data_IF_697666150110
#
_entry.id   IF_697666150110
#
_cell.length_a   1.000
_cell.length_b   1.000
_cell.length_c   1.000
_cell.angle_alpha   90.00
_cell.angle_beta   90.00
_cell.angle_gamma   90.00
#
_symmetry.space_group_name_H-M   'P 1'
#
loop_
_entity.id
_entity.type
_entity.pdbx_description
1 polymer ?
#
# COMPACT_ATOMS: atom_id res chain seq x y z
N UNK A 1 3.33 4.73 1.06
CA UNK A 1 4.29 4.32 0.23
C UNK A 1 3.37 2.88 -0.09
N UNK A 2 3.95 2.71 -1.39
CA UNK A 2 3.00 0.78 -1.43
C UNK A 2 4.40 0.71 -2.57
N UNK A 3 5.02 1.16 -2.61
CA UNK A 3 6.88 0.60 -3.65
C UNK A 3 8.12 0.76 -3.31
N UNK A 4 7.65 -0.18 -1.75
CA UNK A 4 8.74 -0.28 -0.70
C UNK A 4 9.71 0.56 -0.82
N UNK A 5 9.51 1.98 -1.08
CA UNK A 5 10.28 2.90 -0.30
C UNK A 5 10.38 3.42 1.07
N UNK A 6 11.11 2.27 1.33
CA UNK A 6 11.23 2.21 2.90
C UNK A 6 11.73 3.10 3.83
N UNK A 7 12.72 4.16 3.01
CA UNK A 7 12.96 4.99 3.68
C UNK A 7 12.12 6.43 3.49
N UNK A 8 11.18 6.48 2.99
CA UNK A 8 9.96 7.87 3.43
C UNK A 8 9.10 6.60 4.75
N UNK A 9 8.96 5.40 4.67
CA UNK A 9 7.46 5.03 6.00
C UNK A 9 8.57 4.80 7.12
N UNK A 10 10.16 4.41 6.94
CA UNK A 10 11.09 4.96 8.08
C UNK A 10 10.57 5.96 8.48
N UNK A 11 10.62 7.68 8.01
CA UNK A 11 10.52 8.82 8.58
C UNK A 11 8.99 8.79 9.07
N UNK A 12 8.25 8.04 8.36
CA UNK A 12 6.44 7.89 8.95
C UNK A 12 6.80 7.04 10.41
N UNK A 13 7.37 6.29 10.65
CA UNK A 13 7.34 4.77 11.54
C UNK A 13 8.40 6.16 12.55
N UNK A 14 9.40 6.81 12.81
CA UNK A 14 9.82 7.37 13.61
C UNK A 14 9.09 7.88 14.47
N UNK A 15 8.65 9.00 13.41
CA UNK A 15 7.54 10.15 14.20
C UNK A 15 6.59 9.38 14.87
N UNK A 16 5.59 8.32 14.49
CA UNK A 16 4.67 7.66 15.44
C UNK A 16 5.39 6.74 16.45
N UNK A 17 6.57 5.89 16.25
CA UNK A 17 6.50 5.03 16.55
C UNK A 17 7.74 5.44 17.92
N UNK A 18 8.63 6.22 17.68
CA UNK A 18 9.63 6.73 18.30
C UNK A 18 9.42 8.19 18.90
N UNK A 19 8.55 9.03 18.76
CA UNK A 19 8.15 10.82 18.54
C UNK A 19 9.46 11.22 18.28
N UNK A 20 10.24 10.73 17.42
CA UNK A 20 11.24 11.71 16.24
C UNK A 20 11.29 12.12 15.03
N UNK A 21 10.97 13.42 14.74
CA UNK A 21 11.20 14.07 14.06
C UNK A 21 10.57 15.84 13.55
N UNK A 22 10.14 16.24 12.86
CA UNK A 22 10.22 17.33 13.10
C UNK A 22 9.65 18.23 14.01
N UNK A 23 9.56 19.02 14.95
CA UNK A 23 9.01 19.50 16.33
C UNK A 23 8.17 20.48 15.59
N UNK A 24 6.81 20.35 16.60
CA UNK A 24 5.99 21.95 16.17
C UNK A 24 5.05 21.95 17.42
N UNK A 25 4.72 22.79 17.97
CA UNK A 25 3.94 22.92 18.95
C UNK A 25 2.15 22.66 18.62
N UNK A 26 1.58 23.35 17.17
CA UNK A 26 0.47 22.57 16.91
C UNK A 26 0.44 21.77 15.55
N UNK A 27 -0.19 21.36 15.34
CA UNK A 27 -0.26 20.91 13.57
C UNK A 27 -0.55 21.86 12.16
N UNK A 28 -1.24 23.03 13.13
CA UNK A 28 -1.18 24.41 12.03
C UNK A 28 -0.33 25.15 11.88
N UNK A 29 0.97 24.87 12.33
CA UNK A 29 1.96 25.43 12.56
C UNK A 29 2.74 24.32 11.61
N UNK A 30 2.87 23.26 11.48
CA UNK A 30 3.33 22.32 10.70
C UNK A 30 2.64 22.65 9.24
N UNK A 31 1.48 22.78 9.10
CA UNK A 31 0.81 23.10 8.14
C UNK A 31 1.14 24.23 7.42
N UNK A 32 1.04 25.24 8.36
CA UNK A 32 1.37 26.78 7.65
C UNK A 32 3.09 27.03 7.26
N UNK A 33 4.03 26.42 7.94
CA UNK A 33 5.84 26.26 7.55
C UNK A 33 5.58 25.96 6.38
N UNK A 34 5.06 24.71 6.36
CA UNK A 34 5.27 23.50 4.92
C UNK A 34 4.96 24.73 3.87
N UNK A 35 3.61 25.30 3.69
CA UNK A 35 3.11 25.83 2.41
C UNK A 35 4.27 27.55 2.54
N UNK A 36 4.52 27.99 3.68
CA UNK A 36 5.53 28.61 3.52
C UNK A 36 7.28 28.63 2.74
N UNK A 37 7.16 27.17 2.55
CA UNK A 37 8.47 26.36 2.16
C UNK A 37 7.79 26.32 0.91
N UNK A 38 6.77 26.59 0.26
CA UNK A 38 6.23 25.95 -1.29
C UNK A 38 5.90 24.56 -1.22
N UNK A 39 5.87 23.91 -0.23
CA UNK A 39 5.46 22.20 -0.15
C UNK A 39 4.08 22.37 -0.23
N UNK A 40 3.56 21.43 -0.74
CA UNK A 40 1.96 20.85 -0.55
C UNK A 40 1.29 20.11 0.30
N UNK A 41 0.50 19.66 0.34
CA UNK A 41 -0.38 18.26 1.35
C UNK A 41 0.83 17.60 1.06
N UNK A 42 0.79 17.00 -0.11
CA UNK A 42 1.65 15.24 -0.08
C UNK A 42 2.83 15.23 0.08
N UNK A 43 3.47 16.43 0.80
CA UNK A 43 4.91 16.43 0.63
C UNK A 43 5.15 17.55 2.35
N UNK A 44 4.05 17.00 3.15
CA UNK A 44 4.41 17.55 4.34
C UNK A 44 4.80 16.59 4.96
N UNK A 45 6.26 16.99 6.04
CA UNK A 45 7.25 16.14 6.30
C UNK A 45 6.48 15.35 8.03
N UNK A 46 6.83 14.33 7.53
CA UNK A 46 6.43 13.81 9.44
C UNK A 46 6.83 14.62 10.57
N UNK A 47 5.52 15.46 11.34
CA UNK A 47 6.02 16.21 12.41
C UNK A 47 5.69 15.66 13.48
N UNK A 48 6.47 15.49 14.96
CA UNK A 48 5.46 15.42 15.89
C UNK A 48 5.46 16.38 16.66
N UNK A 49 4.12 16.72 17.29
CA UNK A 49 3.30 17.59 17.55
C UNK A 49 3.55 17.36 19.47
N UNK A 50 3.53 19.13 19.53
CA UNK A 50 3.68 18.97 21.06
C UNK A 50 5.06 18.00 22.40
N UNK A 51 4.69 17.55 22.55
CA UNK A 51 5.38 16.91 23.88
C UNK A 51 5.35 15.13 23.71
N UNK A 52 5.04 14.86 22.65
CA UNK A 52 4.46 13.76 22.13
C UNK A 52 5.75 12.63 21.94
N UNK A 53 5.96 11.38 22.59
CA UNK A 53 7.24 10.93 22.51
C UNK A 53 7.46 9.38 22.42
N UNK A 54 6.78 8.96 21.10
CA UNK A 54 6.47 7.70 20.95
C UNK A 54 5.14 6.89 21.42
N UNK A 55 5.39 5.39 21.02
CA UNK A 55 4.77 4.85 21.46
C UNK A 55 4.94 3.95 23.24
N UNK A 56 3.92 3.61 23.61
CA UNK A 56 4.46 2.92 25.02
C UNK A 56 3.95 1.42 24.96
N UNK A 57 4.57 0.68 25.69
CA UNK A 57 4.02 -0.46 26.11
C UNK A 57 2.31 -0.68 26.46
N UNK A 58 1.70 0.39 26.92
CA UNK A 58 0.18 0.38 26.99
C UNK A 58 -0.88 0.78 26.43
N UNK A 59 -0.39 1.52 25.15
CA UNK A 59 -0.53 2.17 23.86
C UNK A 59 -1.04 1.15 23.36
N UNK A 60 -2.32 1.23 22.07
CA UNK A 60 -2.80 0.31 21.39
C UNK A 60 -3.08 1.14 19.74
N UNK A 61 -2.94 0.35 18.65
CA UNK A 61 -2.83 0.94 17.48
C UNK A 61 -4.10 0.86 16.93
N UNK A 62 -4.65 2.06 16.23
CA UNK A 62 -6.07 1.44 15.57
C UNK A 62 -6.12 2.35 14.05
N UNK A 63 -5.91 1.72 13.03
CA UNK A 63 -5.51 2.27 11.97
C UNK A 63 -7.18 2.26 11.35
N UNK A 64 -7.50 3.63 10.80
CA UNK A 64 -8.63 4.34 10.43
C UNK A 64 -8.45 4.10 8.81
N UNK A 65 -7.63 4.08 8.35
CA UNK A 65 -7.72 3.55 6.82
C UNK A 65 -8.63 2.46 6.54
N UNK A 66 -9.16 2.50 5.40
CA UNK A 66 -10.25 1.54 4.96
C UNK A 66 -9.48 0.85 3.49
N UNK A 67 -8.71 1.64 3.27
CA UNK A 67 -7.69 1.41 1.43
C UNK A 67 -6.41 0.47 2.21
N UNK A 68 -6.37 -0.31 1.48
CA UNK A 68 -5.14 -1.28 1.95
C UNK A 68 -3.83 -0.93 1.36
N UNK A 69 -3.79 -0.63 0.34
CA UNK A 69 -2.51 -0.18 -0.64
C UNK A 69 -1.46 0.39 -0.09
N UNK A 70 -1.98 1.59 0.77
CA UNK A 70 -1.05 2.67 1.18
C UNK A 70 -0.86 2.54 2.85
N UNK A 71 -1.75 1.72 2.89
CA UNK A 71 -1.44 1.21 4.71
C UNK A 71 -0.56 0.04 4.79
N UNK A 72 -0.68 -0.93 4.03
CA UNK A 72 0.49 -1.94 4.31
C UNK A 72 1.77 -1.91 4.92
N UNK A 73 2.85 -1.52 4.15
CA UNK A 73 3.79 -0.76 4.55
C UNK A 73 4.17 -0.34 5.96
N UNK A 74 3.26 0.45 6.53
CA UNK A 74 3.47 1.58 7.50
C UNK A 74 2.92 0.44 8.78
N UNK A 75 1.66 -0.43 8.56
CA UNK A 75 1.42 -1.07 9.20
C UNK A 75 1.89 -2.17 9.62
N UNK A 76 3.32 -3.16 8.25
CA UNK A 76 4.26 -4.16 8.88
C UNK A 76 4.74 -3.28 9.37
N UNK A 77 5.60 -2.29 9.32
CA UNK A 77 6.89 -1.96 10.16
C UNK A 77 6.12 -1.86 11.67
N UNK A 78 4.84 -1.05 11.89
CA UNK A 78 4.39 -1.35 13.23
C UNK A 78 4.17 -2.07 14.39
N UNK A 79 3.97 -3.11 13.43
CA UNK A 79 2.93 -4.45 13.69
C UNK A 79 3.62 -5.85 13.44
N UNK A 80 4.32 -5.74 12.31
CA UNK A 80 4.70 -7.24 11.75
C UNK A 80 5.67 -7.86 12.55
N UNK A 81 5.75 -8.73 13.74
CA UNK A 81 6.57 -9.34 14.33
C UNK A 81 8.18 -9.43 14.22
N UNK A 82 8.37 -9.84 12.73
CA UNK A 82 9.44 -10.40 11.89
C UNK A 82 9.95 -9.02 10.84
N UNK A 83 9.11 -7.71 10.95
CA UNK A 83 9.78 -7.07 10.15
C UNK A 83 11.55 -6.41 10.42
N UNK A 84 11.88 -6.45 9.15
CA UNK A 84 13.14 -6.72 8.62
C UNK A 84 13.48 -5.52 7.62
N UNK A 85 12.95 -4.94 7.08
CA UNK A 85 12.98 -4.28 5.63
C UNK A 85 14.18 -2.68 6.29
N UNK A 86 13.66 -2.23 7.70
CA UNK A 86 14.59 -1.33 8.20
C UNK A 86 15.03 -1.57 9.73
N UNK A 87 15.34 -0.96 10.52
CA UNK A 87 15.87 -1.05 11.60
C UNK A 87 14.74 0.01 12.43
N UNK A 88 13.63 -1.80 13.30
CA UNK A 88 12.67 -0.61 14.19
C UNK A 88 12.95 -0.29 16.04
N UNK A 89 13.98 -0.99 15.94
CA UNK A 89 14.72 -0.99 17.48
C UNK A 89 14.81 0.48 17.96
N UNK A 90 14.14 0.95 19.15
CA UNK A 90 13.69 0.09 20.21
C UNK A 90 11.92 -0.50 19.74
N UNK A 91 11.40 -1.58 19.65
CA UNK A 91 10.32 -1.66 19.53
C UNK A 91 9.58 -1.95 20.53
N UNK A 92 8.39 -1.47 20.61
CA UNK A 92 7.34 -1.32 21.42
C UNK A 92 6.26 -2.23 21.41
N UNK A 93 6.22 -2.95 22.08
CA UNK A 93 5.07 -3.88 22.16
C UNK A 93 3.55 -3.68 22.43
N UNK A 94 2.40 -3.18 21.68
CA UNK A 94 1.79 -2.81 22.02
C UNK A 94 0.44 -3.78 22.64
N UNK A 95 -0.70 -2.96 23.22
CA UNK A 95 -2.13 -3.59 23.87
C UNK A 95 -2.85 -3.99 23.23
N UNK A 96 -3.01 -3.88 22.11
CA UNK A 96 -3.76 -4.00 20.79
C UNK A 96 -3.33 -3.22 19.69
N UNK A 97 -3.73 -4.16 18.73
CA UNK A 97 -3.52 -3.73 16.97
C UNK A 97 -4.48 -3.94 16.29
N UNK A 98 -4.88 -3.35 16.07
CA UNK A 98 -6.08 -3.12 14.85
C UNK A 98 -6.02 -2.40 13.65
N UNK A 99 -6.88 -2.61 12.74
CA UNK A 99 -6.95 -2.42 11.26
C UNK A 99 -8.61 -2.12 10.86
N UNK A 100 -9.03 -0.82 10.73
CA UNK A 100 -10.43 -0.85 10.12
C UNK A 100 -10.54 -1.74 9.47
N UNK A 101 -10.07 -2.64 8.35
CA UNK A 101 -10.45 -3.42 7.28
C UNK A 101 -9.13 -4.86 7.80
N UNK A 102 -9.69 -6.10 6.38
CA UNK A 102 -8.24 -6.96 6.59
C UNK A 102 -7.28 -6.31 5.21
N UNK A 103 -5.88 -5.82 5.32
CA UNK A 103 -5.41 -5.59 4.81
C UNK A 103 -4.47 -6.21 3.95
N UNK A 104 -4.49 -7.70 4.12
CA UNK A 104 -3.57 -8.66 3.61
C UNK A 104 -3.96 -9.85 4.34
N UNK A 105 -3.81 -11.27 3.53
CA UNK A 105 -3.90 -12.32 4.33
C UNK A 105 -2.57 -12.30 5.70
N UNK A 106 -1.67 -11.71 4.95
CA UNK A 106 -0.02 -11.86 6.18
C UNK A 106 -0.59 -10.48 7.29
N UNK A 107 -0.97 -9.68 7.12
CA UNK A 107 -1.69 -8.78 8.23
C UNK A 107 -2.64 -9.20 9.22
N UNK A 108 -3.63 -9.98 8.63
CA UNK A 108 -4.09 -10.27 9.24
C UNK A 108 -3.79 -11.40 10.52
N UNK A 109 -2.47 -11.97 10.46
CA UNK A 109 -1.78 -12.81 11.58
C UNK A 109 -1.75 -12.17 12.74
N UNK A 110 -1.50 -10.62 12.23
CA UNK A 110 -0.79 -9.51 14.08
C UNK A 110 -1.41 -8.63 13.57
N UNK A 111 -2.65 -8.31 12.96
CA UNK A 111 -3.69 -7.05 13.16
C UNK A 111 -5.55 -7.70 13.18
N UNK A 112 -6.32 -7.50 13.95
CA UNK A 112 -7.48 -7.63 13.67
C UNK A 112 -8.31 -6.50 13.15
N UNK A 113 -8.72 -6.92 12.37
CA UNK A 113 -9.72 -6.35 11.59
C UNK A 113 -11.03 -5.88 11.70
N UNK A 114 -11.51 -4.56 11.90
CA UNK A 114 -12.82 -4.42 12.68
C UNK A 114 -13.79 -4.82 12.37
N UNK A 115 -13.50 -4.45 10.82
CA UNK A 115 -14.48 -5.03 9.91
C UNK A 115 -13.90 -5.95 9.04
N UNK A 116 -13.83 -7.55 9.20
CA UNK A 116 -13.21 -8.27 8.55
C UNK A 116 -13.43 -8.34 7.44
N UNK A 117 -12.61 -8.85 5.84
CA UNK A 117 -12.93 -9.21 4.37
C UNK A 117 -14.41 -10.15 4.68
N UNK A 118 -14.91 -10.13 3.72
CA UNK A 118 -16.39 -11.12 3.14
C UNK A 118 -15.84 -11.59 1.26
N UNK A 119 -15.91 -12.97 1.69
CA UNK A 119 -15.81 -12.76 0.25
C UNK A 119 -16.77 -12.07 -0.61
N UNK A 120 -16.63 -12.14 -1.68
CA UNK A 120 -17.12 -11.93 -2.91
C UNK A 120 -17.24 -12.79 -4.23
N UNK A 121 -17.82 -13.45 -4.06
CA UNK A 121 -18.17 -14.82 -5.11
C UNK A 121 -18.57 -13.96 -6.53
N UNK A 122 -18.30 -14.70 -7.59
CA UNK A 122 -18.72 -15.03 -8.85
C UNK A 122 -18.10 -13.41 -9.35
N UNK A 123 -16.76 -13.26 -8.38
CA UNK A 123 -15.64 -11.77 -9.72
C UNK A 123 -15.66 -12.66 -11.39
N UNK A 124 -15.76 -11.29 -11.87
CA UNK A 124 -15.27 -11.18 -13.55
C UNK A 124 -13.99 -12.33 -13.55
N UNK A 125 -13.06 -12.86 -12.86
CA UNK A 125 -11.32 -13.20 -12.74
C UNK A 125 -12.45 -15.36 -12.58
N UNK A 126 -12.96 -14.77 -11.52
CA UNK A 126 -13.59 -16.24 -11.42
C UNK A 126 -14.50 -16.95 -12.03
N UNK A 127 -15.55 -15.62 -12.74
CA UNK A 127 -16.48 -16.32 -13.91
C UNK A 127 -16.08 -16.88 -14.81
N UNK A 128 -14.87 -16.02 -15.71
CA UNK A 128 -13.77 -16.15 -16.67
C UNK A 128 -13.51 -18.01 -16.54
N UNK A 129 -12.38 -18.07 -15.79
CA UNK A 129 -11.74 -19.24 -14.96
C UNK A 129 -12.66 -20.33 -14.81
N UNK A 130 -14.03 -19.94 -14.41
CA UNK A 130 -14.86 -21.10 -14.50
C UNK A 130 -15.43 -21.52 -15.92
N UNK A 131 -15.24 -20.89 -17.47
CA UNK A 131 -15.58 -20.80 -18.38
C UNK A 131 -14.40 -21.67 -19.25
N UNK A 132 -13.24 -22.29 -18.42
CA UNK A 132 -11.97 -22.71 -18.75
C UNK A 132 -11.19 -21.63 -19.86
N UNK A 133 -11.50 -20.54 -19.60
CA UNK A 133 -11.28 -19.15 -20.19
C UNK A 133 -9.59 -18.47 -19.82
N UNK A 134 -8.62 -18.47 -20.82
CA UNK A 134 -7.51 -17.41 -20.01
C UNK A 134 -8.04 -16.13 -20.09
N UNK A 135 -7.20 -15.96 -19.05
CA UNK A 135 -6.64 -14.16 -18.87
C UNK A 135 -5.72 -13.36 -18.65
N UNK A 136 -5.27 -12.31 -18.70
CA UNK A 136 -4.00 -11.72 -18.53
C UNK A 136 -4.26 -10.49 -17.83
N UNK A 137 -3.58 -10.45 -16.53
CA UNK A 137 -3.56 -9.02 -15.99
C UNK A 137 -2.28 -8.06 -15.79
N UNK A 138 -2.63 -6.79 -16.39
CA UNK A 138 -1.30 -5.83 -16.84
C UNK A 138 -1.72 -4.61 -16.20
N UNK A 139 -0.53 -3.86 -15.29
CA UNK A 139 -0.55 -2.73 -14.96
C UNK A 139 1.40 -2.59 -14.17
N UNK A 140 1.50 -1.24 -14.58
CA UNK A 140 2.81 -1.23 -13.66
C UNK A 140 2.49 -1.13 -11.87
N UNK A 141 3.34 -1.34 -11.17
CA UNK A 141 3.15 -0.75 -9.72
C UNK A 141 2.41 -0.46 -8.99
N UNK A 142 2.12 0.72 -9.59
CA UNK A 142 1.14 1.72 -8.57
C UNK A 142 -0.12 1.88 -9.26
N UNK A 143 -0.90 0.79 -10.26
CA UNK A 143 -2.01 -0.24 -10.40
C UNK A 143 -2.19 -0.65 -10.58
N UNK A 144 -1.20 -2.10 -10.33
CA UNK A 144 -1.08 -3.46 -10.40
C UNK A 144 -2.57 -3.86 -9.36
N UNK A 145 -2.97 -3.50 -8.00
CA UNK A 145 -3.55 -3.92 -7.09
C UNK A 145 -5.14 -3.48 -7.70
N UNK A 146 -5.28 -2.95 -8.48
CA UNK A 146 -6.13 -2.32 -9.12
C UNK A 146 -7.22 -3.38 -10.23
N UNK A 147 -6.16 -3.99 -10.64
CA UNK A 147 -6.34 -5.01 -12.31
C UNK A 147 -6.18 -6.25 -11.20
N UNK A 148 -5.50 -6.54 -10.31
CA UNK A 148 -5.79 -8.35 -9.40
C UNK A 148 -6.32 -8.05 -8.40
N UNK A 149 -5.57 -7.45 -6.93
CA UNK A 149 -6.60 -7.55 -5.88
C UNK A 149 -7.62 -6.61 -5.69
N UNK A 150 -8.57 -6.08 -5.88
CA UNK A 150 -9.78 -5.17 -6.19
C UNK A 150 -10.58 -5.82 -7.22
N UNK A 151 -9.90 -6.06 -8.26
CA UNK A 151 -10.76 -6.55 -9.32
C UNK A 151 -11.02 -8.02 -8.87
N UNK A 152 -10.62 -9.20 -8.33
CA UNK A 152 -10.88 -10.64 -7.52
C UNK A 152 -11.60 -10.07 -6.51
N UNK A 153 -12.18 -9.40 -6.05
CA UNK A 153 -12.88 -9.04 -4.81
C UNK A 153 -11.94 -9.09 -3.56
N UNK A 154 -10.53 -8.71 -3.72
CA UNK A 154 -9.73 -8.51 -2.58
C UNK A 154 -8.94 -10.29 -1.96
N UNK A 155 -9.28 -11.09 -3.26
CA UNK A 155 -8.35 -11.96 -3.21
C UNK A 155 -7.06 -11.81 -3.71
N UNK A 156 -5.32 -11.82 -3.18
CA UNK A 156 -4.22 -12.14 -3.97
C UNK A 156 -4.26 -13.25 -4.99
N UNK A 157 -4.57 -14.90 -4.27
CA UNK A 157 -4.20 -15.34 -5.44
C UNK A 157 -4.76 -15.58 -6.75
N UNK A 158 -3.95 -15.87 -7.97
CA UNK A 158 -4.90 -15.63 -9.17
C UNK A 158 -5.92 -16.48 -9.38
N UNK A 159 -7.02 -15.94 -10.37
CA UNK A 159 -7.53 -16.90 -10.29
C UNK A 159 -6.83 -18.50 -11.80
N UNK A 160 -7.77 -19.21 -11.85
CA UNK A 160 -7.07 -20.37 -12.73
C UNK A 160 -7.07 -20.07 -13.92
N UNK A 161 -5.93 -19.83 -14.81
CA UNK A 161 -5.83 -19.51 -16.00
C UNK A 161 -5.37 -17.76 -16.49
N UNK A 162 -5.12 -16.97 -14.78
CA UNK A 162 -5.20 -15.56 -15.25
C UNK A 162 -3.62 -15.10 -14.49
N UNK A 163 -2.96 -14.96 -15.99
CA UNK A 163 -1.43 -14.85 -15.82
C UNK A 163 -1.49 -13.17 -15.62
N UNK A 164 -0.31 -12.97 -14.96
CA UNK A 164 -0.01 -11.55 -14.39
C UNK A 164 1.36 -11.00 -14.71
N UNK A 165 1.32 -9.46 -14.80
CA UNK A 165 2.68 -8.84 -15.17
C UNK A 165 2.64 -7.35 -14.75
N UNK A 166 3.90 -6.86 -13.64
CA UNK A 166 3.51 -6.05 -13.17
C UNK A 166 5.26 -5.21 -13.36
N UNK A 167 5.01 -4.51 -14.68
CA UNK A 167 6.55 -3.54 -14.56
C UNK A 167 6.44 -2.71 -13.43
N UNK A 168 7.64 -2.40 -12.96
CA UNK A 168 8.34 -1.15 -11.73
C UNK A 168 7.47 -0.01 -12.05
N UNK A 169 6.81 0.67 -11.54
CA UNK A 169 6.70 2.41 -12.04
C UNK A 169 7.83 3.17 -11.35
N UNK A 170 7.91 4.57 -12.27
CA UNK A 170 9.22 4.87 -12.57
C UNK A 170 9.64 5.63 -11.27
N UNK A 171 10.49 5.47 -10.74
CA UNK A 171 11.37 6.10 -9.57
C UNK A 171 11.16 8.05 -9.39
N UNK A 172 10.09 8.48 -9.52
CA UNK A 172 10.23 9.97 -9.50
C UNK A 172 9.75 10.72 -8.38
N UNK A 173 9.67 12.02 -8.13
CA UNK A 173 8.86 12.52 -6.89
C UNK A 173 7.52 12.50 -7.23
N UNK A 174 7.12 12.92 -8.82
CA UNK A 174 5.53 13.02 -8.59
C UNK A 174 5.53 12.72 -10.49
N UNK A 175 4.49 12.04 -11.27
CA UNK A 175 4.52 11.56 -12.33
C UNK A 175 4.18 12.62 -13.18
N UNK A 176 3.98 13.54 -13.30
CA UNK A 176 4.03 15.17 -14.13
C UNK A 176 5.58 15.30 -14.84
N UNK A 177 6.85 14.49 -14.25
CA UNK A 177 8.24 14.38 -14.13
C UNK A 177 8.27 13.27 -15.37
N UNK A 178 7.32 12.42 -15.40
CA UNK A 178 7.35 11.13 -16.26
C UNK A 178 6.09 10.87 -16.13
N UNK A 179 5.61 11.40 -17.31
CA UNK A 179 3.75 11.43 -17.46
C UNK A 179 3.86 9.80 -18.61
N UNK A 180 4.76 9.25 -19.50
CA UNK A 180 4.38 8.27 -20.18
C UNK A 180 4.82 7.02 -18.77
N UNK A 181 5.13 6.94 -18.00
CA UNK A 181 5.39 5.87 -16.85
C UNK A 181 5.82 4.94 -17.12
N UNK A 182 5.04 3.38 -17.17
CA UNK A 182 5.55 2.46 -17.72
C UNK A 182 4.73 2.39 -19.18
N UNK A 183 4.43 2.65 -20.00
CA UNK A 183 2.81 2.41 -20.76
C UNK A 183 3.69 1.86 -22.32
N UNK A 184 4.86 2.02 -22.30
CA UNK A 184 5.74 1.47 -23.68
C UNK A 184 6.11 0.01 -23.46
N UNK A 185 6.29 -0.62 -22.02
CA UNK A 185 6.82 -2.07 -21.61
C UNK A 185 5.15 -2.64 -21.52
N UNK A 186 4.24 -2.39 -21.14
CA UNK A 186 2.46 -2.30 -20.34
C UNK A 186 2.25 -2.55 -21.69
N UNK A 187 2.47 -1.89 -22.72
CA UNK A 187 1.92 -1.94 -24.25
C UNK A 187 2.28 -3.35 -25.23
N UNK A 188 3.45 -3.41 -25.09
CA UNK A 188 4.20 -4.36 -25.64
C UNK A 188 3.62 -5.69 -25.30
N UNK A 189 3.72 -6.03 -23.41
CA UNK A 189 2.84 -7.08 -22.98
C UNK A 189 1.54 -7.27 -23.47
N UNK A 190 0.62 -6.31 -23.26
CA UNK A 190 -0.44 -6.33 -23.79
C UNK A 190 -0.63 -6.67 -25.04
N UNK A 191 0.02 -6.18 -26.36
CA UNK A 191 0.08 -6.62 -27.36
C UNK A 191 0.41 -8.29 -27.46
N UNK A 192 1.42 -8.92 -26.92
CA UNK A 192 2.22 -10.19 -26.81
C UNK A 192 0.69 -11.19 -26.17
N UNK A 193 0.37 -10.61 -25.16
CA UNK A 193 -1.16 -11.51 -24.84
C UNK A 193 -2.18 -11.44 -25.69
N UNK A 194 -2.47 -10.23 -26.72
CA UNK A 194 -3.24 -10.54 -27.46
C UNK A 194 -3.12 -11.59 -28.63
N UNK A 195 -1.80 -11.65 -29.70
CA UNK A 195 -1.18 -12.79 -29.93
C UNK A 195 -1.07 -13.74 -29.48
N UNK A 196 -0.86 -14.46 -28.07
CA UNK A 196 -1.16 -15.22 -27.26
C UNK A 196 -2.68 -15.70 -27.51
N UNK A 197 -3.09 -15.14 -27.66
CA UNK A 197 -4.64 -15.46 -27.87
C UNK A 197 -5.84 -15.71 -26.34
N UNK A 198 -5.44 -14.71 -25.38
CA UNK A 198 -5.88 -14.19 -24.18
C UNK A 198 -7.31 -13.98 -24.37
N UNK A 199 -8.21 -14.84 -23.60
CA UNK A 199 -9.56 -14.36 -24.08
C UNK A 199 -9.99 -12.98 -23.63
N UNK A 200 -9.78 -12.89 -22.51
CA UNK A 200 -9.67 -11.55 -21.27
C UNK A 200 -8.44 -11.25 -21.31
N UNK A 201 -8.16 -9.55 -21.11
CA UNK A 201 -6.82 -9.10 -20.59
C UNK A 201 -7.40 -7.74 -19.87
N UNK A 202 -7.15 -7.17 -18.93
CA UNK A 202 -7.17 -6.27 -18.03
C UNK A 202 -6.00 -5.38 -17.93
N UNK A 203 -5.93 -4.35 -18.42
CA UNK A 203 -4.60 -3.07 -17.92
C UNK A 203 -5.55 -1.75 -17.03
N UNK A 204 -4.48 -1.09 -17.00
CA UNK A 204 -4.37 0.15 -16.14
C UNK A 204 -3.21 0.87 -16.55
#
# INVERSE_FOLDING_TARGET
>A
DRDNRWERVQTAYSAIAQGTGVKAATAQEVIARAYAEGQTDEFIPASVIGDYAGLRPQDGLFCLNFRADRAREILAALCQPNFDAFDTAPRVTLSAQMGMVSYSDDHDTYLTAAFPKRDIPNTLGAWVALHGKRQFRLAETEKYPHVTFFMNGGLEVPAAGEDRFMPSSPKVATYDMQPELSAAEVTERFVAAIEQGDDLIITN
#
